data_IF_792696086770
#
_entry.id   IF_792696086770
#
_cell.length_a   1.000
_cell.length_b   1.000
_cell.length_c   1.000
_cell.angle_alpha   90.00
_cell.angle_beta   90.00
_cell.angle_gamma   90.00
#
_symmetry.space_group_name_H-M   'P 1'
#
loop_
_entity.id
_entity.type
_entity.pdbx_description
1 polymer ?
#
# COMPACT_ATOMS: atom_id res chain seq x y z
N UNK A 1 20.23 10.84 2.08
CA UNK A 1 19.40 10.04 1.84
C UNK A 1 18.55 9.44 1.13
N UNK A 2 17.92 11.05 0.97
CA UNK A 2 16.05 11.48 0.57
C UNK A 2 17.05 10.85 -1.22
N UNK A 3 18.10 11.87 -1.67
CA UNK A 3 18.62 11.85 -2.87
C UNK A 3 19.05 10.20 -3.64
N UNK A 4 19.98 9.58 -2.22
CA UNK A 4 20.26 8.18 -2.48
C UNK A 4 19.26 7.44 -2.97
N UNK A 5 18.32 7.22 -1.58
CA UNK A 5 17.07 6.10 -2.03
C UNK A 5 16.21 6.16 -3.53
N UNK A 6 16.17 7.30 -3.88
CA UNK A 6 15.57 7.79 -5.30
C UNK A 6 16.17 7.25 -6.28
N UNK A 7 17.77 7.66 -6.23
CA UNK A 7 18.50 7.27 -7.23
C UNK A 7 18.18 5.26 -7.57
N UNK A 8 18.92 5.07 -6.39
CA UNK A 8 18.55 3.37 -6.35
C UNK A 8 17.11 2.95 -6.87
N UNK A 9 16.53 3.33 -5.85
CA UNK A 9 15.02 2.90 -6.80
C UNK A 9 14.58 3.23 -8.17
N UNK A 10 15.29 4.27 -8.55
CA UNK A 10 15.08 4.29 -10.17
C UNK A 10 16.09 3.61 -10.71
N UNK A 11 17.33 3.15 -10.27
CA UNK A 11 18.15 2.29 -10.99
C UNK A 11 17.91 1.45 -10.94
N UNK A 12 17.00 0.25 -9.75
CA UNK A 12 16.37 -0.91 -9.35
C UNK A 12 15.31 -1.20 -10.87
N UNK A 13 14.80 0.13 -11.07
CA UNK A 13 13.36 -0.04 -12.08
C UNK A 13 14.28 -0.30 -13.51
N UNK A 14 14.66 0.61 -13.38
CA UNK A 14 16.38 0.51 -14.75
C UNK A 14 16.61 -0.67 -15.22
N UNK A 15 17.35 -1.43 -14.29
CA UNK A 15 18.06 -3.08 -13.74
C UNK A 15 17.29 -3.80 -14.33
N UNK A 16 15.81 -4.01 -13.63
CA UNK A 16 14.53 -4.92 -13.64
C UNK A 16 13.90 -4.64 -15.26
N UNK A 17 14.16 -3.46 -15.56
CA UNK A 17 13.26 -3.56 -17.24
C UNK A 17 14.73 -4.27 -18.49
N UNK A 18 15.64 -4.35 -18.40
CA UNK A 18 16.93 -5.43 -18.94
C UNK A 18 16.37 -6.73 -18.73
N UNK A 19 16.30 -6.93 -17.51
CA UNK A 19 16.29 -8.40 -16.95
C UNK A 19 14.37 -8.86 -18.18
N UNK A 20 13.95 -7.74 -17.37
CA UNK A 20 12.42 -8.09 -18.35
C UNK A 20 12.30 -8.38 -19.63
N UNK A 21 12.52 -7.54 -20.23
CA UNK A 21 13.01 -7.78 -21.50
C UNK A 21 14.10 -8.91 -22.16
N UNK A 22 14.88 -9.40 -21.63
CA UNK A 22 15.50 -9.94 -22.25
C UNK A 22 14.56 -11.39 -21.95
N UNK A 23 14.58 -11.38 -20.74
CA UNK A 23 13.56 -12.88 -20.58
C UNK A 23 12.13 -12.89 -21.92
N UNK A 24 11.81 -11.73 -21.84
CA UNK A 24 10.57 -11.35 -22.80
C UNK A 24 10.70 -11.73 -24.14
N UNK A 25 12.31 -11.25 -24.63
CA UNK A 25 12.64 -11.41 -26.33
C UNK A 25 13.03 -12.71 -25.99
N UNK A 26 13.49 -13.73 -25.37
CA UNK A 26 13.88 -15.12 -25.49
C UNK A 26 12.76 -15.73 -25.72
N UNK A 27 11.42 -15.58 -25.04
CA UNK A 27 10.42 -16.33 -24.84
C UNK A 27 9.74 -15.91 -26.39
N UNK A 28 9.51 -14.67 -26.87
CA UNK A 28 9.28 -14.78 -28.22
C UNK A 28 9.48 -15.06 -28.99
N UNK A 29 10.96 -15.43 -28.75
CA UNK A 29 12.41 -16.11 -30.06
C UNK A 29 11.50 -17.23 -30.35
N UNK A 30 11.78 -17.97 -29.21
CA UNK A 30 11.54 -19.72 -29.01
C UNK A 30 9.81 -19.93 -29.39
N UNK A 31 8.48 -19.71 -28.81
CA UNK A 31 7.40 -19.18 -29.21
C UNK A 31 7.26 -19.03 -30.49
N UNK A 32 8.20 -18.31 -31.15
CA UNK A 32 7.99 -17.55 -32.63
C UNK A 32 6.33 -16.64 -32.45
N UNK A 33 6.21 -15.82 -31.58
CA UNK A 33 5.31 -15.02 -31.48
C UNK A 33 5.89 -12.89 -31.29
N UNK A 34 5.33 -12.16 -31.80
CA UNK A 34 5.85 -11.48 -31.48
C UNK A 34 6.00 -10.78 -30.13
N UNK A 35 6.57 -9.58 -29.52
CA UNK A 35 6.90 -9.13 -28.15
C UNK A 35 6.04 -8.69 -27.43
N UNK A 36 4.58 -8.30 -28.50
CA UNK A 36 3.46 -7.47 -27.81
C UNK A 36 2.40 -8.50 -27.29
N UNK A 37 2.75 -10.16 -27.96
CA UNK A 37 1.68 -11.20 -27.67
C UNK A 37 2.15 -11.95 -26.20
N UNK A 38 3.57 -11.59 -26.12
CA UNK A 38 3.44 -12.63 -24.66
C UNK A 38 4.08 -11.36 -23.72
N UNK A 39 4.21 -9.97 -23.97
CA UNK A 39 4.69 -8.94 -23.08
C UNK A 39 2.58 -8.77 -22.24
N UNK A 40 2.10 -10.11 -21.27
CA UNK A 40 1.01 -9.67 -20.57
C UNK A 40 1.34 -8.31 -19.30
N UNK A 41 0.66 -7.11 -19.08
CA UNK A 41 0.81 -6.38 -18.34
C UNK A 41 0.51 -6.82 -16.78
N UNK A 42 0.67 -6.36 -15.85
CA UNK A 42 0.68 -6.72 -13.97
C UNK A 42 1.28 -8.21 -13.88
N UNK A 43 0.10 -8.95 -13.08
CA UNK A 43 0.40 -10.23 -12.22
C UNK A 43 1.15 -11.09 -13.32
N UNK A 44 0.05 -11.17 -14.58
CA UNK A 44 0.34 -11.87 -15.80
C UNK A 44 1.36 -12.37 -15.77
N UNK A 45 2.35 -11.45 -16.06
CA UNK A 45 3.86 -11.40 -16.95
C UNK A 45 4.41 -12.55 -15.90
N UNK A 46 3.99 -11.86 -14.14
CA UNK A 46 5.12 -12.65 -13.52
C UNK A 46 4.65 -13.85 -13.00
N UNK A 47 3.35 -14.50 -13.28
CA UNK A 47 3.30 -15.58 -12.77
C UNK A 47 3.26 -16.68 -13.72
N UNK A 48 2.84 -16.43 -15.04
CA UNK A 48 2.50 -16.90 -16.12
C UNK A 48 3.97 -17.00 -17.11
N UNK A 49 4.05 -15.78 -17.19
CA UNK A 49 5.50 -15.86 -19.03
C UNK A 49 6.74 -16.05 -18.02
N UNK A 50 6.70 -15.30 -16.95
CA UNK A 50 8.38 -15.72 -16.02
C UNK A 50 8.51 -17.52 -16.06
N UNK A 51 7.44 -17.94 -15.12
CA UNK A 51 7.78 -19.31 -14.93
C UNK A 51 7.70 -20.42 -16.29
N UNK A 52 7.04 -19.90 -17.21
CA UNK A 52 7.24 -20.72 -18.68
C UNK A 52 8.63 -20.31 -18.88
N UNK A 53 9.27 -19.06 -18.95
CA UNK A 53 10.39 -18.89 -19.15
C UNK A 53 11.78 -19.45 -19.02
N UNK A 54 11.59 -19.66 -17.64
CA UNK A 54 12.78 -20.06 -16.70
C UNK A 54 12.07 -22.09 -16.52
N UNK A 55 11.16 -22.46 -17.07
CA UNK A 55 11.26 -24.01 -17.33
C UNK A 55 11.95 -24.67 -18.11
N UNK A 56 12.15 -23.97 -19.40
CA UNK A 56 13.23 -24.39 -20.57
C UNK A 56 14.65 -23.85 -20.32
N UNK A 57 15.45 -23.27 -19.31
CA UNK A 57 16.83 -22.54 -18.95
C UNK A 57 16.78 -24.09 -18.25
N UNK A 58 18.15 -24.89 -17.92
CA UNK A 58 19.12 -25.28 -17.45
C UNK A 58 19.38 -25.28 -16.35
N UNK A 59 18.80 -25.87 -15.18
CA UNK A 59 18.96 -25.98 -13.96
C UNK A 59 17.39 -25.05 -13.37
N UNK A 60 16.31 -25.11 -13.74
CA UNK A 60 15.34 -24.08 -13.78
C UNK A 60 14.75 -23.90 -11.89
N UNK A 61 14.62 -25.20 -11.85
CA UNK A 61 14.28 -25.45 -10.47
C UNK A 61 15.31 -24.25 -9.38
N UNK A 62 16.69 -23.79 -10.04
CA UNK A 62 17.33 -22.80 -8.94
C UNK A 62 17.08 -21.49 -9.25
N UNK A 63 16.79 -21.17 -10.81
CA UNK A 63 16.11 -20.05 -11.21
C UNK A 63 14.87 -19.91 -10.36
N UNK A 64 13.58 -20.62 -10.19
CA UNK A 64 12.54 -20.22 -10.07
C UNK A 64 12.36 -19.87 -8.41
N UNK A 65 13.60 -20.49 -7.81
CA UNK A 65 13.43 -20.26 -6.44
C UNK A 65 14.06 -19.12 -5.90
N UNK A 66 15.07 -18.53 -6.74
CA UNK A 66 15.66 -16.91 -6.50
C UNK A 66 14.34 -16.06 -6.93
N UNK A 67 13.83 -16.59 -8.06
CA UNK A 67 13.05 -15.61 -8.68
C UNK A 67 11.91 -15.48 -7.88
N UNK A 68 11.04 -16.34 -7.07
CA UNK A 68 10.06 -16.27 -5.98
C UNK A 68 10.19 -16.00 -5.02
N UNK A 69 11.31 -16.06 -4.57
CA UNK A 69 12.35 -15.30 -3.49
C UNK A 69 12.57 -14.08 -3.75
N UNK A 70 12.75 -13.33 -5.15
CA UNK A 70 12.66 -12.17 -5.26
C UNK A 70 11.67 -11.67 -4.82
N UNK A 71 10.36 -12.33 -5.18
CA UNK A 71 9.30 -11.34 -5.29
C UNK A 71 8.07 -11.25 -3.76
N UNK A 72 8.19 -12.37 -3.31
CA UNK A 72 8.41 -12.58 -2.00
C UNK A 72 9.14 -11.27 -0.90
N UNK A 73 10.11 -11.01 -1.04
CA UNK A 73 10.92 -9.96 -0.58
C UNK A 73 10.81 -8.90 -1.00
N UNK A 74 10.65 -8.51 -2.38
CA UNK A 74 9.86 -7.14 -2.75
C UNK A 74 8.60 -6.63 -2.26
N UNK A 75 7.63 -7.81 -1.69
CA UNK A 75 6.55 -7.50 -1.05
C UNK A 75 6.48 -7.28 0.14
N UNK A 76 7.45 -8.30 0.75
CA UNK A 76 7.48 -7.88 2.35
C UNK A 76 8.04 -6.44 2.78
N UNK A 77 9.39 -6.29 2.50
CA UNK A 77 9.89 -4.81 2.52
C UNK A 77 8.87 -4.04 2.45
N UNK A 78 7.97 -3.33 1.41
CA UNK A 78 6.98 -2.88 0.91
C UNK A 78 5.69 -2.73 1.76
N UNK A 79 5.34 -3.74 2.26
CA UNK A 79 4.00 -3.72 3.45
C UNK A 79 4.70 -3.80 4.85
N UNK A 80 6.25 -3.78 5.42
CA UNK A 80 6.47 -3.61 6.06
C UNK A 80 6.45 -2.18 6.60
N UNK A 81 6.83 -1.41 5.48
CA UNK A 81 6.78 0.22 5.35
C UNK A 81 5.62 0.92 5.44
N UNK A 82 4.45 0.18 4.84
CA UNK A 82 2.81 0.82 4.77
C UNK A 82 2.52 0.69 6.20
N UNK A 83 2.59 -0.61 6.81
CA UNK A 83 2.32 -1.05 8.55
C UNK A 83 2.84 -0.27 9.33
N UNK A 84 4.06 -0.18 9.27
CA UNK A 84 4.78 0.76 9.97
C UNK A 84 4.38 2.21 10.15
N UNK A 85 4.31 2.91 9.45
CA UNK A 85 3.75 4.11 8.89
C UNK A 85 2.20 4.10 9.66
N UNK A 86 1.28 3.36 9.35
CA UNK A 86 -0.20 3.57 9.78
C UNK A 86 -0.18 3.09 11.48
N UNK A 87 1.02 2.04 12.03
CA UNK A 87 1.36 1.99 13.48
C UNK A 87 1.78 2.85 13.80
N UNK A 88 2.82 3.52 13.35
CA UNK A 88 3.26 4.66 14.20
C UNK A 88 2.47 6.14 14.51
N UNK A 89 1.69 6.49 13.07
CA UNK A 89 0.94 7.35 13.21
C UNK A 89 -0.52 7.04 14.41
N UNK A 90 -0.95 6.25 14.39
CA UNK A 90 -1.89 5.80 15.25
C UNK A 90 -1.41 5.65 17.10
N UNK A 91 -0.11 4.82 17.06
CA UNK A 91 0.17 4.54 18.80
C UNK A 91 0.36 6.55 18.77
N UNK A 92 1.21 7.54 18.10
CA UNK A 92 1.60 8.38 18.44
C UNK A 92 0.10 9.57 18.48
N UNK A 93 -0.86 9.35 18.24
CA UNK A 93 -2.07 10.35 18.35
C UNK A 93 -2.68 9.37 19.80
N UNK A 94 -2.80 8.08 20.26
CA UNK A 94 -3.63 7.65 21.10
C UNK A 94 -2.31 6.67 21.63
N UNK A 95 -1.09 7.82 22.61
CA UNK A 95 -0.36 7.29 23.37
C UNK A 95 -0.52 6.24 24.46
N UNK A 96 -1.47 6.49 25.08
CA UNK A 96 -1.84 5.95 27.03
C UNK A 96 -2.96 4.94 26.06
N UNK A 97 -3.56 4.63 25.02
CA UNK A 97 -4.12 3.84 24.78
C UNK A 97 -4.01 2.54 23.75
N UNK A 98 -2.98 2.66 22.83
CA UNK A 98 -2.39 2.17 21.52
C UNK A 98 -1.08 2.24 22.11
N UNK A 99 -0.26 2.97 22.46
CA UNK A 99 1.02 2.94 22.67
C UNK A 99 1.83 2.56 23.94
N UNK A 100 1.23 2.43 24.86
CA UNK A 100 1.20 1.37 25.82
C UNK A 100 0.99 -0.38 25.90
N UNK A 101 0.75 -0.60 24.73
CA UNK A 101 0.13 -2.14 24.61
C UNK A 101 0.24 -2.36 22.64
N UNK A 102 1.72 -1.69 22.18
CA UNK A 102 1.86 -1.38 21.00
C UNK A 102 1.47 -2.79 20.53
N UNK A 103 2.40 -3.79 20.71
CA UNK A 103 2.69 -5.71 20.23
C UNK A 103 0.70 -5.76 20.63
N UNK A 104 0.23 -5.86 21.65
CA UNK A 104 -1.36 -6.39 21.14
C UNK A 104 -2.17 -5.37 20.15
N UNK A 105 -1.62 -4.47 20.06
CA UNK A 105 -2.67 -3.54 19.18
C UNK A 105 -2.00 -4.05 17.40
N UNK A 106 -0.44 -4.44 17.37
CA UNK A 106 -0.20 -4.43 15.70
C UNK A 106 -0.77 -6.38 15.86
N UNK A 107 -0.49 -6.95 16.68
CA UNK A 107 -1.57 -8.38 16.66
C UNK A 107 -2.44 -7.99 16.21
N UNK A 108 -3.64 -7.28 17.18
CA UNK A 108 -5.06 -7.30 16.33
C UNK A 108 -5.25 -6.70 15.17
N UNK A 109 -4.55 -5.80 14.74
CA UNK A 109 -4.68 -5.08 13.55
C UNK A 109 -4.44 -6.27 12.19
N UNK A 110 -2.85 -7.09 13.06
CA UNK A 110 -2.82 -7.99 11.52
C UNK A 110 -3.82 -9.25 11.12
N UNK A 111 -4.70 -9.40 12.37
CA UNK A 111 -6.03 -10.26 12.81
C UNK A 111 -6.86 -9.87 11.58
N UNK A 112 -7.10 -8.37 12.04
CA UNK A 112 -8.19 -7.98 11.19
C UNK A 112 -8.12 -7.65 9.59
N UNK A 113 -6.73 -7.38 9.49
CA UNK A 113 -6.36 -7.45 8.29
C UNK A 113 -5.87 -8.54 7.10
N UNK A 114 -5.96 -9.79 8.22
CA UNK A 114 -6.08 -11.13 7.60
C UNK A 114 -7.36 -11.34 7.32
N UNK A 115 -8.26 -11.50 8.43
CA UNK A 115 -9.85 -11.36 8.13
C UNK A 115 -10.41 -10.37 6.83
N UNK A 116 -9.79 -9.29 6.74
CA UNK A 116 -10.63 -8.92 5.66
C UNK A 116 -9.86 -8.95 4.23
N UNK A 117 -8.62 -9.86 4.49
CA UNK A 117 -7.89 -10.06 3.05
C UNK A 117 -8.09 -11.83 2.63
N UNK A 118 -9.19 -12.60 4.09
CA UNK A 118 -9.49 -13.94 3.48
C UNK A 118 -10.40 -13.93 1.85
N UNK A 119 -11.40 -12.87 1.81
CA UNK A 119 -12.19 -12.94 0.71
C UNK A 119 -11.35 -12.96 -0.77
N UNK A 120 -9.88 -12.49 -0.86
CA UNK A 120 -8.95 -12.46 -2.06
C UNK A 120 -8.47 -13.17 -2.41
N UNK A 121 -8.40 -14.66 -1.15
CA UNK A 121 -7.71 -15.92 -1.56
C UNK A 121 -8.66 -16.59 -1.77
N UNK A 122 -10.12 -16.22 -2.33
CA UNK A 122 -11.27 -16.77 -2.94
C UNK A 122 -11.13 -17.30 -4.40
N UNK A 123 -11.24 -18.13 -4.59
CA UNK A 123 -11.00 -18.34 -6.17
C UNK A 123 -11.93 -17.47 -6.92
N UNK A 124 -12.64 -17.13 -6.76
CA UNK A 124 -13.16 -15.80 -7.72
C UNK A 124 -12.92 -14.70 -7.02
N UNK A 125 -12.43 -14.27 -6.35
CA UNK A 125 -11.95 -13.13 -5.98
C UNK A 125 -10.30 -13.25 -6.29
N UNK A 126 -9.67 -14.35 -6.31
CA UNK A 126 -8.11 -14.17 -7.07
C UNK A 126 -8.36 -14.18 -8.69
N UNK A 127 -9.28 -15.19 -9.22
CA UNK A 127 -9.18 -15.28 -10.20
C UNK A 127 -9.36 -13.89 -11.40
N UNK A 128 -10.40 -13.19 -10.79
CA UNK A 128 -11.09 -12.33 -10.87
C UNK A 128 -10.30 -11.21 -11.20
N UNK A 129 -9.31 -10.96 -9.43
CA UNK A 129 -8.12 -10.12 -9.34
C UNK A 129 -6.96 -10.03 -10.46
N UNK A 130 -6.95 -11.57 -10.88
CA UNK A 130 -5.71 -11.81 -11.62
C UNK A 130 -6.15 -11.23 -13.28
N UNK A 131 -7.52 -11.85 -13.40
CA UNK A 131 -8.12 -11.16 -14.82
C UNK A 131 -8.11 -9.87 -14.81
N UNK A 132 -8.95 -8.94 -13.65
CA UNK A 132 -8.97 -7.81 -14.14
C UNK A 132 -7.31 -6.81 -14.03
N UNK A 133 -6.00 -7.55 -14.18
CA UNK A 133 -5.25 -7.39 -13.91
C UNK A 133 -4.63 -7.21 -15.77
N UNK A 134 -4.98 -7.78 -16.21
CA UNK A 134 -4.67 -6.96 -17.84
C UNK A 134 -5.49 -5.79 -18.58
N UNK A 135 -4.55 -5.13 -18.81
CA UNK A 135 -5.05 -3.82 -18.74
C UNK A 135 -6.52 -3.86 -20.02
N UNK A 136 -7.48 -4.42 -20.22
CA UNK A 136 -8.85 -4.28 -20.29
C UNK A 136 -9.35 -4.02 -19.20
N UNK A 137 -9.63 -2.64 -18.89
CA UNK A 137 -11.42 -2.74 -18.20
C UNK A 137 -12.50 -3.13 -18.79
N UNK A 138 -12.29 -4.20 -18.84
CA UNK A 138 -13.52 -4.65 -19.93
C UNK A 138 -14.69 -4.07 -19.42
N UNK A 139 -15.58 -3.78 -20.57
CA UNK A 139 -16.70 -3.02 -20.88
C UNK A 139 -17.85 -3.99 -20.05
N UNK A 140 -17.58 -5.30 -19.30
CA UNK A 140 -18.69 -6.10 -18.71
C UNK A 140 -17.88 -5.95 -16.69
N UNK A 141 -17.43 -5.02 -16.60
CA UNK A 141 -17.35 -4.74 -15.24
C UNK A 141 -19.05 -4.79 -14.43
N UNK A 142 -19.54 -4.96 -13.48
CA UNK A 142 -20.82 -4.44 -13.18
C UNK A 142 -21.02 -3.23 -12.64
N UNK A 143 -21.93 -2.36 -12.43
CA UNK A 143 -22.01 -0.66 -12.28
C UNK A 143 -21.61 -0.21 -11.04
N UNK A 144 -22.29 -1.81 -9.78
CA UNK A 144 -22.17 -1.61 -8.87
C UNK A 144 -20.69 -1.91 -8.29
N UNK A 145 -20.05 -2.71 -9.00
CA UNK A 145 -18.59 -2.94 -8.94
C UNK A 145 -18.12 -1.42 -8.76
N UNK A 146 -18.27 -0.87 -9.94
CA UNK A 146 -17.24 0.35 -10.00
C UNK A 146 -17.92 1.73 -8.81
N UNK A 147 -19.03 1.42 -8.40
CA UNK A 147 -19.72 2.23 -7.10
C UNK A 147 -19.06 1.96 -5.98
N UNK A 148 -18.68 0.62 -5.77
CA UNK A 148 -18.48 -0.01 -4.76
C UNK A 148 -16.64 0.76 -4.39
N UNK A 149 -16.25 0.82 -5.70
CA UNK A 149 -14.56 1.10 -6.10
C UNK A 149 -14.45 2.60 -5.41
N UNK A 150 -15.39 3.38 -6.02
CA UNK A 150 -15.38 4.86 -5.99
C UNK A 150 -15.95 4.96 -4.71
N UNK A 151 -16.99 4.25 -3.83
CA UNK A 151 -17.06 4.56 -2.03
C UNK A 151 -16.19 3.68 -1.55
N UNK A 152 -15.40 3.02 -1.48
CA UNK A 152 -13.47 2.85 -0.71
C UNK A 152 -12.87 3.92 -1.12
N UNK A 153 -12.92 4.68 -2.39
CA UNK A 153 -11.96 5.98 -2.88
C UNK A 153 -12.61 6.71 -1.81
N UNK A 154 -13.87 6.94 -1.79
CA UNK A 154 -14.37 8.13 -1.41
C UNK A 154 -14.16 7.98 0.49
N UNK A 155 -14.18 6.63 1.12
CA UNK A 155 -13.77 6.98 2.20
C UNK A 155 -12.97 7.49 2.79
N UNK A 156 -11.77 7.43 2.09
CA UNK A 156 -10.09 7.80 2.80
C UNK A 156 -10.06 9.65 2.23
N UNK A 157 -10.94 9.82 1.50
CA UNK A 157 -10.71 11.22 1.02
C UNK A 157 -11.46 12.31 1.64
N UNK A 158 -13.03 11.25 2.11
CA UNK A 158 -13.84 12.38 3.43
C UNK A 158 -13.36 12.53 4.57
N UNK A 159 -12.80 12.07 4.99
CA UNK A 159 -11.98 11.76 6.33
C UNK A 159 -10.90 13.68 6.34
N UNK A 160 -10.82 13.62 5.55
CA UNK A 160 -10.13 15.77 5.46
C UNK A 160 -10.92 16.61 5.60
N UNK A 161 -12.14 16.65 5.12
CA UNK A 161 -13.08 17.67 5.15
C UNK A 161 -14.05 17.41 6.09
N UNK A 162 -14.23 16.22 6.76
CA UNK A 162 -15.10 16.09 7.77
C UNK A 162 -14.45 16.10 9.38
N UNK A 163 -13.43 16.08 9.28
CA UNK A 163 -11.86 16.64 10.49
C UNK A 163 -11.76 18.27 10.49
N UNK A 164 -12.07 18.69 9.06
CA UNK A 164 -12.35 20.17 9.17
C UNK A 164 -13.30 20.52 9.37
N UNK A 165 -14.60 20.09 9.36
CA UNK A 165 -15.79 20.43 9.96
C UNK A 165 -16.42 20.40 11.32
N UNK A 166 -15.55 18.96 11.79
CA UNK A 166 -15.32 18.83 13.50
C UNK A 166 -14.94 19.61 13.96
N UNK A 167 -13.40 20.03 13.51
CA UNK A 167 -13.09 20.69 14.34
C UNK A 167 -13.24 22.20 14.26
N UNK A 168 -14.12 22.68 13.06
CA UNK A 168 -14.74 23.97 13.46
C UNK A 168 -16.02 24.52 14.25
N UNK A 169 -16.47 23.27 14.02
CA UNK A 169 -18.05 23.10 15.37
C UNK A 169 -17.58 23.53 16.37
N UNK A 170 -15.93 22.72 17.10
CA UNK A 170 -15.85 22.51 18.40
C UNK A 170 -14.93 23.87 18.76
N UNK A 171 -14.11 24.08 18.11
CA UNK A 171 -13.85 25.80 18.35
C UNK A 171 -14.30 26.49 18.52
N UNK A 172 -14.37 27.43 19.97
CA UNK A 172 -15.39 28.06 19.99
C UNK A 172 -15.12 29.74 19.64
N UNK A 173 -15.64 30.39 19.56
CA UNK A 173 -15.79 32.11 19.36
C UNK A 173 -16.12 32.17 17.75
N UNK A 174 -15.85 33.58 16.98
CA UNK A 174 -16.47 33.85 15.83
C UNK A 174 -15.45 33.16 14.52
N UNK A 175 -16.11 33.32 13.49
CA UNK A 175 -15.27 32.67 11.97
C UNK A 175 -14.42 33.46 12.47
N UNK A 176 -14.18 34.03 11.83
CA UNK A 176 -12.22 34.68 11.83
C UNK A 176 -11.48 34.30 13.27
N UNK A 177 -11.75 34.29 14.21
CA UNK A 177 -11.30 33.45 15.13
C UNK A 177 -10.89 32.03 15.41
N UNK A 178 -12.23 31.18 14.86
CA UNK A 178 -12.20 29.93 14.46
C UNK A 178 -10.93 29.33 13.50
N UNK A 179 -10.92 30.60 12.66
CA UNK A 179 -9.88 30.22 11.52
C UNK A 179 -8.38 30.51 11.94
N UNK A 180 -7.99 31.49 12.26
CA UNK A 180 -7.16 31.84 13.12
C UNK A 180 -6.27 31.26 14.32
N UNK A 181 -7.25 30.29 14.76
CA UNK A 181 -7.17 29.70 15.97
C UNK A 181 -6.25 28.15 15.09
N UNK A 182 -7.07 27.50 14.40
CA UNK A 182 -6.93 26.51 13.44
C UNK A 182 -5.74 26.02 12.64
N UNK A 183 -5.31 27.53 11.94
CA UNK A 183 -3.67 27.95 11.43
C UNK A 183 -2.62 27.88 12.69
N UNK A 184 -2.94 27.92 13.71
CA UNK A 184 -1.54 28.18 14.91
C UNK A 184 -1.21 27.00 14.72
N UNK A 185 0.02 26.57 14.36
CA UNK A 185 0.68 25.40 14.76
C UNK A 185 0.87 25.35 16.72
N UNK A 186 0.78 23.85 16.69
CA UNK A 186 0.73 23.41 18.46
C UNK A 186 2.39 24.02 18.73
N UNK A 187 1.79 24.73 20.34
CA UNK A 187 3.48 24.54 20.38
C UNK A 187 4.30 23.44 21.13
N UNK A 188 5.46 22.95 20.62
CA UNK A 188 5.74 21.66 21.25
C UNK A 188 6.53 21.57 22.35
N UNK A 189 5.19 20.67 23.53
CA UNK A 189 5.99 20.40 24.79
C UNK A 189 6.99 19.53 25.03
N UNK A 190 7.67 19.30 25.60
CA UNK A 190 8.65 17.91 26.07
C UNK A 190 8.24 17.32 26.89
N UNK A 191 8.58 16.02 26.47
CA UNK A 191 7.60 14.79 27.54
C UNK A 191 7.83 14.96 28.88
N UNK A 192 8.62 15.62 29.03
CA UNK A 192 8.97 15.95 30.73
C UNK A 192 7.81 16.81 31.84
N UNK A 193 7.20 17.64 30.77
CA UNK A 193 6.49 18.50 31.06
C UNK A 193 4.96 18.48 31.31
N UNK A 194 4.60 17.28 30.18
CA UNK A 194 3.33 16.49 30.28
C UNK A 194 2.62 15.64 31.04
N UNK A 195 3.74 15.17 31.42
CA UNK A 195 3.22 14.20 32.64
C UNK A 195 3.12 14.70 34.30
N UNK A 196 3.62 15.87 34.08
CA UNK A 196 3.38 16.71 35.51
C UNK A 196 2.10 17.50 36.20
N UNK A 197 1.27 17.80 34.55
CA UNK A 197 0.06 18.31 34.44
C UNK A 197 -1.20 17.35 34.20
N UNK A 198 -1.87 16.40 34.59
CA UNK A 198 -2.68 15.95 34.00
C UNK A 198 -3.84 16.55 33.54
N UNK A 199 -4.13 18.18 34.25
CA UNK A 199 -5.42 19.33 33.79
C UNK A 199 -5.43 20.03 32.15
N UNK A 200 -4.37 19.73 31.56
CA UNK A 200 -4.13 20.95 30.06
C UNK A 200 -4.60 20.10 28.93
N UNK A 201 -4.95 18.58 29.01
CA UNK A 201 -5.94 18.09 27.82
C UNK A 201 -7.13 18.50 27.45
N UNK A 202 -8.02 19.46 28.78
CA UNK A 202 -8.76 20.14 28.51
C UNK A 202 -8.99 21.58 28.18
N UNK A 203 -7.67 22.39 27.24
CA UNK A 203 -8.50 23.16 26.75
C UNK A 203 -8.84 23.52 25.40
N UNK A 204 -10.43 23.00 24.88
CA UNK A 204 -11.03 23.61 23.93
C UNK A 204 -10.75 24.61 23.67
#
# INVERSE_FOLDING_TARGET
DALLTSSINCMTSFLAGFVIFSVLGYMAYVQNKDISQVGEEGPGLVFTVYPEAIATMTGSVFWSIIFFLMLITLGLDSTFGGLEAMITGLCDEYPRLLGCHREMFVLGLLVFIYVCALPTTTYVLFVCSFALGDGEVSQDLPPWAMVLAWSITASSIICIPLYIIYMFIITPGTIRERIKNMIKPEEYMPPQLSQVNPNYGTHV
#
